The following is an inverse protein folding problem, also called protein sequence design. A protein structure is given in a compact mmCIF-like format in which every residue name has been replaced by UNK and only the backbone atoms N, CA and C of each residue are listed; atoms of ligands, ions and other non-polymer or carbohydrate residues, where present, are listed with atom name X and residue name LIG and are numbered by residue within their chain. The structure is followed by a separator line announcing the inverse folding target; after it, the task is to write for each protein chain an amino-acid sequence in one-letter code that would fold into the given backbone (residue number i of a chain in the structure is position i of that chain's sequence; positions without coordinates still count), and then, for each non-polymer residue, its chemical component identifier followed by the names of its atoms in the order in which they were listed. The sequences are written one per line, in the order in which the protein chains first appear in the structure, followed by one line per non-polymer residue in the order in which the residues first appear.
data_IF_175027193098
#
_entry.id   IF_175027193098
#
_cell.length_a   1.000
_cell.length_b   1.000
_cell.length_c   1.000
_cell.angle_alpha   90.00
_cell.angle_beta   90.00
_cell.angle_gamma   90.00
#
_symmetry.space_group_name_H-M   'P 1'
#
loop_
_entity.id
_entity.type
_entity.pdbx_description
1 polymer ?
#
# COMPACT_ATOMS: atom_id res chain seq x y z
N UNK A 1 -0.45 -47.07 -32.31
CA UNK A 1 -0.85 -46.08 -32.01
C UNK A 1 -0.16 -45.31 -31.34
N UNK A 2 0.82 -45.20 -31.38
CA UNK A 2 2.18 -43.82 -31.53
C UNK A 2 2.27 -42.98 -32.74
N UNK A 3 2.14 -43.25 -34.06
CA UNK A 3 1.48 -42.52 -35.01
C UNK A 3 0.30 -41.54 -35.29
N UNK A 4 -0.30 -41.98 -34.70
CA UNK A 4 -1.67 -41.39 -34.62
C UNK A 4 -1.72 -39.79 -33.63
N UNK A 5 -0.61 -40.13 -31.85
CA UNK A 5 -0.52 -38.96 -31.42
C UNK A 5 0.23 -37.64 -31.96
N UNK A 6 1.11 -38.34 -32.89
CA UNK A 6 2.26 -37.32 -33.57
C UNK A 6 1.10 -36.13 -34.25
N UNK A 7 0.18 -37.28 -35.05
CA UNK A 7 -0.39 -36.51 -36.10
C UNK A 7 -1.51 -35.76 -35.99
N UNK A 8 -2.39 -36.06 -34.47
CA UNK A 8 -3.13 -34.99 -34.26
C UNK A 8 -2.39 -33.85 -33.27
N UNK A 9 -1.23 -34.20 -32.43
CA UNK A 9 -0.07 -33.10 -32.31
C UNK A 9 0.20 -31.87 -33.82
N UNK A 10 0.69 -32.59 -34.53
CA UNK A 10 0.91 -31.85 -35.24
C UNK A 10 -0.36 -31.16 -36.22
N UNK A 11 -1.28 -31.54 -36.15
CA UNK A 11 -2.64 -30.92 -37.10
C UNK A 11 -2.95 -29.88 -36.09
N UNK A 12 -2.96 -30.26 -34.71
CA UNK A 12 -3.47 -28.69 -33.45
C UNK A 12 -1.97 -27.44 -33.74
N UNK A 13 -1.01 -27.95 -33.74
CA UNK A 13 -0.04 -27.02 -34.04
C UNK A 13 -0.36 -26.08 -35.42
N UNK A 14 -0.58 -27.05 -36.43
CA UNK A 14 -0.80 -26.32 -37.72
C UNK A 14 -1.91 -25.21 -37.63
N UNK A 15 -3.09 -25.78 -36.65
CA UNK A 15 -4.54 -24.78 -36.31
C UNK A 15 -4.18 -23.44 -35.65
N UNK A 16 -2.86 -24.01 -34.54
CA UNK A 16 -2.61 -22.61 -33.81
C UNK A 16 -1.71 -21.94 -34.42
N UNK A 17 -0.88 -22.44 -35.35
CA UNK A 17 -0.15 -21.65 -35.71
C UNK A 17 -0.63 -19.77 -36.54
N UNK A 18 -1.95 -19.64 -36.66
CA UNK A 18 -2.73 -18.48 -37.39
C UNK A 18 -2.44 -17.30 -35.84
N UNK A 19 -3.15 -17.91 -34.67
CA UNK A 19 -3.26 -17.64 -33.32
C UNK A 19 -1.86 -17.52 -32.88
N UNK A 20 -0.61 -17.79 -32.84
CA UNK A 20 0.85 -17.60 -32.77
C UNK A 20 0.98 -16.16 -33.44
N UNK A 21 0.89 -16.08 -34.76
CA UNK A 21 1.35 -14.67 -35.22
C UNK A 21 0.39 -13.70 -34.92
N UNK A 22 -0.66 -13.86 -34.78
CA UNK A 22 -1.39 -12.78 -34.37
C UNK A 22 -1.27 -12.07 -32.65
N UNK A 23 -0.62 -13.50 -31.68
CA UNK A 23 -0.32 -13.09 -30.84
C UNK A 23 0.69 -12.11 -30.60
N UNK A 24 1.65 -13.00 -31.06
CA UNK A 24 3.38 -12.48 -31.52
C UNK A 24 3.18 -10.69 -31.83
N UNK A 25 2.28 -10.61 -32.77
CA UNK A 25 1.82 -9.47 -33.59
C UNK A 25 1.38 -8.61 -32.34
N UNK A 26 0.18 -8.44 -31.55
CA UNK A 26 -0.32 -8.06 -30.34
C UNK A 26 1.04 -7.63 -29.53
N UNK A 27 1.54 -8.96 -28.70
CA UNK A 27 2.80 -8.65 -27.87
C UNK A 27 4.11 -7.45 -28.22
N UNK A 28 4.20 -7.70 -29.71
CA UNK A 28 5.45 -6.54 -29.94
C UNK A 28 4.77 -5.16 -30.23
N UNK A 29 3.76 -4.75 -30.97
CA UNK A 29 2.75 -4.13 -30.64
C UNK A 29 2.75 -3.14 -29.13
N UNK A 30 2.68 -4.15 -28.51
CA UNK A 30 2.22 -3.87 -26.96
C UNK A 30 3.79 -3.31 -26.01
N UNK A 31 4.55 -3.75 -26.65
CA UNK A 31 6.22 -3.83 -26.11
C UNK A 31 6.27 -1.98 -26.76
N UNK A 32 6.26 -1.66 -27.95
CA UNK A 32 6.49 -0.37 -28.08
C UNK A 32 5.35 0.96 -27.55
N UNK A 33 3.98 0.33 -27.68
CA UNK A 33 3.01 1.06 -26.40
C UNK A 33 3.73 1.61 -25.08
N UNK A 34 3.99 0.21 -24.22
CA UNK A 34 4.29 0.43 -23.15
C UNK A 34 5.98 1.34 -22.89
N UNK A 35 6.85 1.22 -23.66
CA UNK A 35 7.76 1.87 -23.63
C UNK A 35 7.48 3.44 -23.92
N UNK A 36 6.44 3.83 -24.69
CA UNK A 36 5.86 5.50 -24.92
C UNK A 36 5.35 5.43 -23.88
N UNK A 37 4.41 4.61 -22.97
CA UNK A 37 3.81 5.42 -22.01
C UNK A 37 4.69 5.27 -20.53
N UNK A 38 5.24 4.48 -20.35
CA UNK A 38 6.75 4.75 -19.16
C UNK A 38 7.34 6.05 -19.38
N UNK A 39 7.82 5.75 -20.47
CA UNK A 39 8.52 7.52 -20.60
C UNK A 39 7.93 8.45 -20.59
N UNK A 40 6.49 8.26 -20.87
CA UNK A 40 5.29 9.74 -20.85
C UNK A 40 5.04 9.66 -19.65
N UNK A 41 4.99 9.08 -18.41
CA UNK A 41 4.69 8.41 -16.95
C UNK A 41 5.90 9.18 -16.21
N UNK A 42 7.49 8.91 -16.57
CA UNK A 42 8.62 9.30 -16.07
C UNK A 42 8.87 10.90 -16.20
N UNK A 43 8.09 11.41 -17.25
CA UNK A 43 7.93 12.92 -17.67
C UNK A 43 6.81 13.14 -16.66
N UNK A 44 6.28 12.83 -16.92
CA UNK A 44 4.71 13.46 -16.31
C UNK A 44 4.98 13.62 -14.28
N UNK A 45 5.77 12.42 -13.99
CA UNK A 45 6.27 12.57 -12.43
C UNK A 45 7.97 13.63 -12.28
N UNK A 46 8.51 13.44 -13.56
CA UNK A 46 9.46 14.88 -13.42
C UNK A 46 8.69 16.30 -13.20
N UNK A 47 7.67 16.62 -13.53
CA UNK A 47 7.13 17.68 -13.74
C UNK A 47 6.30 17.89 -12.27
N UNK A 48 5.64 16.99 -12.03
CA UNK A 48 5.23 17.09 -10.54
C UNK A 48 7.08 17.27 -9.45
N UNK A 49 6.64 18.41 -8.83
CA UNK A 49 8.06 18.77 -7.93
C UNK A 49 8.44 17.49 -6.96
N UNK A 50 7.57 16.54 -6.77
CA UNK A 50 7.62 15.57 -5.82
C UNK A 50 9.70 15.60 -4.67
N UNK A 51 10.52 16.15 -5.86
CA UNK A 51 11.76 16.06 -5.53
C UNK A 51 11.60 16.95 -4.70
N UNK A 52 11.22 18.38 -4.76
CA UNK A 52 10.80 19.68 -3.51
C UNK A 52 9.96 19.35 -2.51
N UNK A 53 9.34 18.13 -2.43
CA UNK A 53 8.70 17.97 -1.24
C UNK A 53 9.71 16.86 -0.38
N UNK A 54 10.00 16.09 -0.95
CA UNK A 54 11.04 14.98 -0.43
C UNK A 54 12.32 15.75 0.10
N UNK A 55 12.83 16.78 -0.18
CA UNK A 55 14.02 17.73 0.13
C UNK A 55 13.09 18.41 1.35
N UNK A 56 11.98 19.07 1.52
CA UNK A 56 11.18 19.60 1.85
C UNK A 56 11.52 18.79 3.77
N UNK A 57 11.53 17.65 3.46
CA UNK A 57 10.71 17.05 4.25
C UNK A 57 12.19 16.66 5.42
N UNK A 58 13.50 16.90 4.93
CA UNK A 58 14.85 16.77 5.77
C UNK A 58 15.36 15.14 4.80
N UNK A 59 14.49 14.07 3.88
CA UNK A 59 15.15 12.86 3.73
C UNK A 59 16.00 12.67 2.92
N UNK A 60 16.30 14.15 1.83
CA UNK A 60 17.99 14.07 1.39
C UNK A 60 19.36 13.64 1.98
N UNK A 61 19.32 13.74 2.81
CA UNK A 61 20.37 14.07 3.87
C UNK A 61 20.94 12.68 4.57
N UNK A 62 19.37 12.24 5.10
CA UNK A 62 20.05 10.95 5.08
C UNK A 62 19.94 10.10 4.13
N UNK A 63 19.13 9.55 2.94
CA UNK A 63 19.50 9.05 1.81
C UNK A 63 20.63 9.37 1.16
N UNK A 64 20.98 10.27 0.81
CA UNK A 64 22.70 10.35 0.24
C UNK A 64 23.59 10.22 1.08
N UNK A 65 23.86 9.57 2.19
CA UNK A 65 24.51 8.79 3.23
C UNK A 65 24.55 7.13 3.00
N UNK A 66 23.10 6.60 2.30
CA UNK A 66 23.34 5.20 1.61
C UNK A 66 23.60 5.34 0.62
N UNK A 67 23.87 6.09 -0.79
CA UNK A 67 24.04 6.04 -2.11
C UNK A 67 22.68 5.25 -2.83
N UNK A 68 21.41 5.59 -2.27
CA UNK A 68 20.35 5.16 -2.85
C UNK A 68 19.45 6.62 -3.57
N UNK A 69 20.48 7.00 -4.38
CA UNK A 69 19.83 7.61 -5.31
C UNK A 69 17.85 7.20 -5.47
N UNK A 70 17.29 7.39 -4.70
CA UNK A 70 15.94 7.33 -5.21
C UNK A 70 15.25 7.97 -6.88
N UNK A 71 15.56 7.58 -7.60
CA UNK A 71 15.18 7.96 -8.84
C UNK A 71 13.53 7.55 -8.61
N UNK A 72 12.87 8.13 -7.85
CA UNK A 72 11.50 7.65 -7.78
C UNK A 72 10.44 7.49 -9.07
N UNK A 73 10.92 8.95 -9.87
CA UNK A 73 10.14 8.83 -11.25
C UNK A 73 10.67 7.82 -12.39
N UNK A 74 11.45 7.38 -11.95
CA UNK A 74 12.35 6.38 -12.59
C UNK A 74 11.76 5.11 -12.40
N UNK A 75 11.67 4.63 -10.85
CA UNK A 75 10.98 3.46 -10.29
C UNK A 75 9.43 3.39 -10.85
N UNK A 76 8.78 4.78 -10.49
CA UNK A 76 7.24 4.61 -11.11
C UNK A 76 7.02 4.58 -12.98
N UNK A 77 8.33 5.00 -13.50
CA UNK A 77 8.13 4.73 -15.20
C UNK A 77 8.11 3.56 -15.18
N UNK A 78 9.55 3.15 -14.91
CA UNK A 78 9.75 1.49 -15.09
C UNK A 78 8.27 0.40 -14.38
N UNK A 79 7.68 1.03 -13.48
CA UNK A 79 6.13 0.63 -13.05
C UNK A 79 5.61 0.45 -14.00
N UNK A 80 5.06 1.43 -14.37
CA UNK A 80 4.21 1.70 -15.46
C UNK A 80 4.37 0.99 -16.47
N UNK A 81 5.88 0.86 -17.36
CA UNK A 81 6.14 0.27 -18.58
C UNK A 81 5.85 -0.97 -18.52
N UNK A 82 6.28 -1.72 -16.98
CA UNK A 82 5.77 -3.49 -17.12
C UNK A 82 4.83 -3.59 -16.29
N UNK A 83 3.57 -2.71 -16.19
CA UNK A 83 2.29 -2.73 -15.91
C UNK A 83 1.63 -2.80 -17.39
N UNK A 84 1.60 -2.16 -18.23
CA UNK A 84 1.64 -2.44 -20.06
C UNK A 84 2.07 -3.75 -20.49
N UNK A 85 3.02 -3.79 -20.03
CA UNK A 85 3.92 -5.36 -21.11
C UNK A 85 3.04 -6.01 -20.50
N UNK A 86 2.82 -6.34 -18.99
CA UNK A 86 1.88 -7.72 -18.55
C UNK A 86 0.06 -7.43 -19.21
N UNK A 87 0.15 -6.55 -19.35
CA UNK A 87 -1.44 -6.47 -20.37
C UNK A 87 -1.52 -7.01 -21.55
N UNK A 88 -0.66 -6.16 -22.37
CA UNK A 88 -0.17 -7.10 -23.35
C UNK A 88 0.02 -8.74 -23.83
N UNK A 89 0.91 -8.93 -22.59
CA UNK A 89 1.09 -10.59 -22.49
C UNK A 89 -0.02 -11.01 -22.06
N UNK A 90 -0.70 -10.98 -21.60
CA UNK A 90 -2.25 -10.85 -21.01
C UNK A 90 -3.14 -11.83 -22.24
N UNK A 91 -3.40 -10.56 -23.46
CA UNK A 91 -4.09 -10.29 -24.21
C UNK A 91 -3.60 -11.41 -25.29
N UNK A 92 -2.08 -11.46 -25.37
CA UNK A 92 -1.22 -12.64 -26.25
C UNK A 92 -1.80 -13.76 -25.84
N UNK A 93 -1.67 -14.35 -24.13
CA UNK A 93 -2.49 -15.25 -23.73
C UNK A 93 -3.34 -15.77 -24.17
N UNK A 94 -4.33 -14.91 -24.21
CA UNK A 94 -5.91 -15.13 -24.19
C UNK A 94 -5.77 -15.50 -26.18
N UNK A 95 -5.13 -14.72 -27.04
CA UNK A 95 -5.98 -15.05 -28.40
C UNK A 95 -4.49 -16.42 -28.65
N UNK A 96 -3.68 -16.93 -27.79
CA UNK A 96 -2.73 -18.12 -27.80
C UNK A 96 -3.84 -19.51 -27.06
N UNK A 97 -4.99 -18.90 -26.82
CA UNK A 97 -5.96 -20.35 -26.14
C UNK A 97 -5.43 -20.54 -24.29
N UNK A 98 -4.35 -19.70 -23.68
CA UNK A 98 -4.11 -19.94 -22.80
C UNK A 98 -4.60 -19.25 -21.48
N UNK A 99 -6.41 -19.79 -21.34
CA UNK A 99 -7.08 -18.59 -20.39
C UNK A 99 -6.00 -18.59 -19.22
N UNK A 100 -5.86 -19.75 -18.28
CA UNK A 100 -5.16 -20.06 -16.90
C UNK A 100 -4.22 -19.33 -16.67
N UNK A 101 -3.02 -19.28 -17.57
CA UNK A 101 -1.92 -17.90 -17.37
C UNK A 101 -2.67 -16.29 -17.63
N UNK A 102 -3.56 -16.27 -18.58
CA UNK A 102 -4.08 -14.64 -18.89
C UNK A 102 -4.63 -14.83 -17.47
N UNK A 103 -5.55 -15.46 -16.71
CA UNK A 103 -5.85 -14.85 -15.38
C UNK A 103 -4.90 -14.57 -14.18
N UNK A 104 -3.71 -15.63 -14.49
CA UNK A 104 -2.78 -15.43 -13.16
C UNK A 104 -1.98 -13.86 -13.64
N UNK A 105 -1.72 -13.82 -14.97
CA UNK A 105 -1.28 -11.94 -15.34
C UNK A 105 -2.40 -10.93 -14.49
N UNK A 106 -3.82 -11.07 -15.11
CA UNK A 106 -4.65 -10.79 -14.40
C UNK A 106 -5.02 -10.38 -12.97
N UNK A 107 -4.13 -11.25 -11.93
CA UNK A 107 -4.00 -10.89 -10.56
C UNK A 107 -2.93 -10.22 -10.25
N UNK A 108 -1.82 -10.38 -11.57
CA UNK A 108 -0.99 -9.32 -11.13
C UNK A 108 -0.93 -7.78 -11.57
N UNK A 109 -1.64 -7.54 -12.30
CA UNK A 109 -2.72 -6.36 -12.35
C UNK A 109 -3.14 -5.74 -11.34
N UNK A 110 -3.29 -6.83 -11.05
CA UNK A 110 -5.05 -5.96 -9.61
C UNK A 110 -3.75 -5.80 -8.70
N UNK A 111 -2.38 -6.50 -8.39
CA UNK A 111 -1.56 -6.27 -7.95
C UNK A 111 -1.01 -4.77 -7.84
N UNK A 112 -1.16 -3.99 -9.12
CA UNK A 112 -0.50 -2.80 -9.09
C UNK A 112 -1.36 -1.76 -8.64
N UNK A 113 -3.24 -2.29 -8.78
CA UNK A 113 -4.55 -1.46 -8.50
C UNK A 113 -3.26 -0.74 -6.59
N UNK A 114 -3.45 -2.47 -5.84
CA UNK A 114 -2.95 -2.58 -4.81
C UNK A 114 -1.91 -1.53 -4.52
N UNK A 115 -0.71 -1.28 -4.70
CA UNK A 115 0.47 -0.92 -4.77
C UNK A 115 0.06 0.49 -4.93
N UNK A 116 -0.37 1.08 -5.68
CA UNK A 116 -1.43 2.57 -6.14
C UNK A 116 -1.99 3.24 -4.53
N UNK A 117 -2.84 2.28 -4.62
CA UNK A 117 -3.60 2.50 -3.18
C UNK A 117 -3.13 3.06 -2.04
N UNK A 118 -1.86 2.08 -1.89
CA UNK A 118 -0.82 2.18 -0.81
C UNK A 118 0.04 2.77 -0.68
N UNK A 119 0.81 3.41 -2.33
CA UNK A 119 1.25 4.48 -2.18
C UNK A 119 0.60 6.00 -1.82
N UNK A 120 -0.80 5.77 -1.85
CA UNK A 120 -0.87 7.01 -0.91
C UNK A 120 -1.68 6.98 0.10
N UNK A 121 -1.50 5.97 0.67
CA UNK A 121 -1.83 5.75 2.33
C UNK A 121 -0.81 6.49 2.59
N UNK A 122 0.66 6.02 1.83
CA UNK A 122 2.09 6.36 2.82
C UNK A 122 2.08 7.81 2.39
N UNK A 123 1.21 8.36 1.27
CA UNK A 123 1.68 9.83 1.32
C UNK A 123 0.87 10.64 2.45
N UNK A 124 -0.58 10.15 2.29
CA UNK A 124 -1.34 10.74 3.56
C UNK A 124 -0.79 10.67 5.14
N UNK A 125 -0.43 9.43 5.13
CA UNK A 125 0.50 9.19 6.44
C UNK A 125 1.53 9.92 6.94
N UNK A 126 2.55 9.91 5.85
CA UNK A 126 3.77 11.46 6.01
C UNK A 126 2.77 12.52 6.50
N UNK A 127 2.13 12.77 5.54
CA UNK A 127 1.41 14.39 6.21
C UNK A 127 0.60 14.26 7.31
N UNK A 128 0.13 13.29 7.50
CA UNK A 128 -0.87 13.12 8.83
C UNK A 128 0.43 13.03 9.87
N UNK A 129 1.33 12.13 10.07
CA UNK A 129 2.42 11.94 11.19
C UNK A 129 2.83 13.45 11.52
N UNK A 130 3.36 13.83 10.45
CA UNK A 130 4.09 15.18 10.47
C UNK A 130 3.09 16.44 11.14
N UNK A 131 1.96 16.48 10.77
CA UNK A 131 0.32 17.34 10.94
C UNK A 131 0.30 17.64 12.77
N UNK A 132 -0.11 16.04 12.95
CA UNK A 132 -0.60 15.36 14.36
C UNK A 132 1.00 15.81 15.15
N UNK A 133 2.17 15.72 14.83
CA UNK A 133 3.23 15.67 15.72
C UNK A 133 3.20 17.60 16.41
N UNK A 134 3.10 18.04 15.10
CA UNK A 134 3.14 19.48 15.52
C UNK A 134 2.40 20.13 16.40
N UNK A 135 0.59 19.30 15.95
CA UNK A 135 -0.39 20.08 16.99
C UNK A 135 -0.01 19.23 17.85
N UNK A 136 0.44 17.72 18.57
CA UNK A 136 0.67 17.84 19.91
C UNK A 136 1.78 18.22 20.55
N UNK A 137 2.73 18.83 19.87
CA UNK A 137 3.57 19.45 20.77
C UNK A 137 3.30 20.74 20.45
N UNK A 138 2.94 21.84 20.18
CA UNK A 138 2.16 23.36 20.17
C UNK A 138 0.63 23.03 20.79
N UNK A 139 0.02 21.86 21.42
CA UNK A 139 -0.77 21.95 22.75
C UNK A 139 -0.13 21.69 23.92
N UNK A 140 0.83 20.70 23.94
CA UNK A 140 1.92 20.51 25.24
C UNK A 140 2.44 21.52 25.60
N UNK A 141 3.38 22.57 24.74
CA UNK A 141 4.02 23.74 25.14
C UNK A 141 3.35 24.56 25.73
N UNK A 142 2.11 24.99 24.93
CA UNK A 142 1.28 25.99 25.84
C UNK A 142 0.89 25.97 26.88
N UNK A 143 0.41 24.32 27.61
CA UNK A 143 0.00 23.80 29.28
C UNK A 143 1.64 23.73 29.99
N UNK A 144 2.86 24.20 29.18
CA UNK A 144 3.85 24.26 30.24
C UNK A 144 4.68 22.80 30.31
N UNK A 145 4.27 22.10 29.85
CA UNK A 145 4.57 20.28 30.23
C UNK A 145 5.87 19.71 29.31
N UNK A 146 6.94 20.05 30.34
CA UNK A 146 7.97 19.52 29.55
C UNK A 146 8.98 18.39 28.79
N UNK A 147 7.51 17.60 28.76
CA UNK A 147 8.41 16.31 28.01
C UNK A 147 7.21 16.54 26.70
N UNK A 148 6.78 17.47 26.11
CA UNK A 148 6.01 17.81 24.95
C UNK A 148 6.23 17.57 23.44
N UNK A 149 8.10 17.11 23.57
CA UNK A 149 8.30 16.87 22.33
C UNK A 149 8.46 15.17 22.27
N UNK A 150 8.38 14.72 23.30
CA UNK A 150 8.44 13.33 23.72
C UNK A 150 7.10 12.90 23.18
N UNK A 151 6.08 13.31 23.48
CA UNK A 151 4.42 13.07 23.11
C UNK A 151 4.52 13.02 22.02
N UNK A 152 4.50 14.46 20.96
CA UNK A 152 4.81 14.56 20.04
C UNK A 152 5.66 13.43 19.06
N UNK A 153 6.43 13.30 19.70
CA UNK A 153 7.38 11.40 19.07
C UNK A 153 6.75 10.41 18.74
N UNK A 154 5.76 10.32 20.38
CA UNK A 154 5.19 8.97 20.03
C UNK A 154 3.84 8.75 19.86
N UNK A 155 3.12 10.23 19.37
CA UNK A 155 2.27 10.21 18.44
C UNK A 155 2.21 9.86 16.66
N UNK A 156 3.72 10.60 16.69
CA UNK A 156 4.53 10.15 14.88
C UNK A 156 4.45 8.49 14.91
N UNK A 157 5.15 7.92 16.18
CA UNK A 157 5.16 6.59 15.84
C UNK A 157 4.18 6.10 15.77
N UNK A 158 2.95 5.83 16.42
CA UNK A 158 1.61 5.40 16.25
C UNK A 158 1.05 5.56 15.14
N UNK A 159 1.10 6.99 14.49
CA UNK A 159 0.27 7.21 12.88
C UNK A 159 1.75 6.19 12.24
N UNK A 160 2.98 6.60 12.20
CA UNK A 160 3.35 5.22 11.46
C UNK A 160 3.64 4.39 11.50
N UNK A 161 3.09 3.58 13.10
CA UNK A 161 3.28 1.65 13.08
C UNK A 161 1.50 1.49 12.41
N UNK A 162 0.36 2.59 12.12
CA UNK A 162 -0.85 2.24 12.00
C UNK A 162 -1.02 2.07 10.23
N UNK A 163 -0.07 3.14 9.73
CA UNK A 163 -0.20 3.37 8.63
C UNK A 163 0.67 2.19 8.02
N UNK A 164 1.82 1.55 8.26
CA UNK A 164 2.62 0.32 8.00
C UNK A 164 1.85 -0.96 8.29
N UNK A 165 1.01 -1.25 9.24
CA UNK A 165 -0.28 -2.15 8.72
C UNK A 165 -1.29 -1.81 7.67
N UNK A 166 -2.18 -0.76 7.63
CA UNK A 166 -3.16 -0.44 6.64
C UNK A 166 -1.99 -0.48 4.92
N UNK A 167 -0.88 -0.33 5.00
CA UNK A 167 -0.06 -0.17 3.83
C UNK A 167 -0.17 -1.75 3.46
N UNK A 168 0.42 -2.92 4.11
CA UNK A 168 1.04 -3.96 4.51
C UNK A 168 -0.55 -4.62 3.97
N UNK A 169 -1.46 -4.69 4.89
CA UNK A 169 -2.78 -5.54 4.38
C UNK A 169 -3.11 -4.38 2.69
N UNK A 170 -3.21 -3.21 2.65
CA UNK A 170 -3.50 -3.05 1.15
C UNK A 170 -2.71 -4.18 0.03
N UNK A 171 -1.64 -3.95 0.73
CA UNK A 171 -0.79 -5.02 -0.69
C UNK A 171 -0.79 -6.20 -0.54
N UNK A 172 -2.00 -6.99 0.19
CA UNK A 172 -2.43 -7.86 0.35
C UNK A 172 -1.68 -9.03 0.88
N UNK A 173 -0.01 -8.61 1.72
CA UNK A 173 0.35 -9.34 2.80
C UNK A 173 -0.41 -9.92 3.40
N UNK A 174 -0.42 -10.78 3.71
CA UNK A 174 -1.39 -11.70 4.71
C UNK A 174 -2.26 -11.18 5.17
N UNK A 175 -3.32 -10.57 4.65
CA UNK A 175 -4.13 -9.76 5.40
C UNK A 175 -5.10 -10.00 6.50
N UNK A 176 -5.43 -11.26 6.33
CA UNK A 176 -5.58 -11.84 7.71
C UNK A 176 -5.08 -11.88 8.68
N UNK A 177 -3.95 -12.00 8.72
CA UNK A 177 -2.41 -11.58 9.65
C UNK A 177 -2.79 -10.73 10.22
N UNK A 178 -2.50 -9.43 9.41
CA UNK A 178 -2.27 -7.94 9.87
C UNK A 178 -3.61 -7.64 10.40
N UNK A 179 -4.89 -7.93 10.11
CA UNK A 179 -6.21 -7.62 10.69
C UNK A 179 -6.59 -8.34 11.98
N UNK A 180 -6.01 -9.54 11.70
CA UNK A 180 -6.14 -10.53 13.43
C UNK A 180 -4.75 -9.79 14.13
N UNK A 181 -4.11 -9.35 14.01
CA UNK A 181 -3.06 -9.00 14.89
C UNK A 181 -3.03 -7.31 15.63
N UNK A 182 -3.79 -6.63 14.44
CA UNK A 182 -4.77 -5.57 14.79
C UNK A 182 -5.53 -5.62 15.25
N UNK A 183 -6.66 -6.27 15.50
CA UNK A 183 -7.96 -6.15 16.38
C UNK A 183 -6.93 -6.73 17.49
N UNK A 184 -6.57 -7.64 17.70
CA UNK A 184 -6.22 -8.21 18.82
C UNK A 184 -5.16 -7.04 19.84
N UNK A 185 -4.36 -6.41 18.77
CA UNK A 185 -3.92 -5.55 19.92
C UNK A 185 -4.95 -4.63 20.42
N UNK A 186 -5.85 -4.06 19.39
CA UNK A 186 -6.85 -2.80 19.73
C UNK A 186 -7.61 -3.79 20.96
N UNK A 187 -8.13 -4.88 20.87
CA UNK A 187 -8.59 -5.39 22.30
C UNK A 187 -8.04 -5.47 23.60
N UNK A 188 -6.74 -5.58 23.04
CA UNK A 188 -5.90 -5.71 24.76
C UNK A 188 -5.77 -4.01 25.08
N UNK A 189 -5.68 -3.05 23.81
CA UNK A 189 -5.63 -1.74 24.82
C UNK A 189 -7.33 -1.12 25.13
N UNK A 190 -8.16 -1.77 24.30
CA UNK A 190 -9.20 -1.23 24.93
C UNK A 190 -9.97 -1.51 26.33
N UNK A 191 -9.14 -3.13 26.66
CA UNK A 191 -9.84 -3.69 27.81
C UNK A 191 -8.77 -3.24 28.61
N UNK A 192 -7.43 -2.86 28.17
CA UNK A 192 -6.46 -2.34 29.38
C UNK A 192 -7.18 -0.94 29.85
N UNK A 193 -7.53 -0.13 29.23
CA UNK A 193 -8.20 1.13 29.61
C UNK A 193 -9.37 1.27 30.26
N UNK A 194 -10.07 0.22 30.22
CA UNK A 194 -11.91 0.26 30.43
C UNK A 194 -11.51 -0.53 31.97
N UNK A 195 -10.43 -1.55 32.10
CA UNK A 195 -10.05 -2.25 33.76
C UNK A 195 -9.46 -0.89 34.33
N UNK A 196 -8.75 -0.46 33.65
CA UNK A 196 -8.02 0.65 34.14
C UNK A 196 -9.39 1.90 34.85
N UNK A 197 -9.61 2.19 34.16
CA UNK A 197 -10.82 3.33 34.26
C UNK A 197 -12.35 2.63 35.18
N UNK A 198 -12.62 1.63 34.65
CA UNK A 198 -12.98 0.86 35.88
C UNK A 198 -13.10 0.84 37.19
N UNK A 199 -11.56 -0.20 37.32
CA UNK A 199 -11.44 -0.21 38.92
C UNK A 199 -10.80 1.35 39.69
N UNK A 200 -10.69 2.16 38.42
CA UNK A 200 -10.11 3.33 39.39
C UNK A 200 -11.39 4.11 39.71
N UNK A 201 -12.17 4.11 38.53
CA UNK A 201 -13.63 5.59 39.11
C UNK A 201 -14.33 4.61 39.76
N UNK A 202 -14.28 3.20 40.19
CA UNK A 202 -15.24 2.59 41.28
C UNK A 202 -15.38 3.23 42.26
N UNK A 203 -14.91 3.70 42.93
CA UNK A 203 -14.86 4.81 44.16
C UNK A 203 -15.83 5.85 43.83
N UNK A 204 -15.72 7.10 43.18
CA UNK A 204 -16.37 8.18 42.57
C UNK A 204 -17.60 7.70 41.72
N UNK A 205 -17.56 6.63 41.21
CA UNK A 205 -19.36 5.73 40.79
C UNK A 205 -20.01 5.94 42.05
N UNK A 206 -19.42 4.92 42.89
CA UNK A 206 -20.39 4.62 43.93
C UNK A 206 -20.18 5.99 45.08
N UNK A 207 -19.84 6.83 44.99
CA UNK A 207 -19.97 8.19 45.52
C UNK A 207 -21.68 8.85 44.66
N UNK A 208 -21.45 9.03 43.47
CA UNK A 208 -22.34 9.41 42.69
C UNK A 208 -23.89 9.04 42.95
N UNK A 209 -23.40 7.40 42.88
CA UNK A 209 -24.84 6.26 43.17
C UNK A 209 -25.80 6.63 44.41
N UNK A 210 -24.79 6.91 45.72
CA UNK A 210 -24.93 7.49 46.77
C UNK A 210 -25.88 8.86 46.73
N UNK A 211 -25.13 10.02 46.59
CA UNK A 211 -26.03 11.06 46.43
C UNK A 211 -26.83 11.26 45.51
N UNK A 212 -27.11 10.54 44.13
CA UNK A 212 -28.33 10.32 43.40
C UNK A 212 -29.51 9.46 44.91
N UNK A 213 -29.04 8.16 44.99
CA UNK A 213 -30.06 7.51 46.22
C UNK A 213 -30.40 8.48 46.85
N UNK A 214 -29.63 9.26 47.68
CA UNK A 214 -30.01 10.39 48.90
C UNK A 214 -31.00 11.81 48.43
N UNK A 215 -30.76 12.02 46.96
CA UNK A 215 -31.93 13.60 46.29
C UNK A 215 -33.04 12.65 45.86
N UNK A 216 -33.36 11.00 45.73
CA UNK A 216 -34.32 10.64 45.51
C UNK A 216 -35.17 10.24 46.29
N UNK A 217 -34.41 10.37 47.70
CA UNK A 217 -35.53 9.74 48.56
C UNK A 217 -35.96 10.67 49.88
#
# INVERSE_FOLDING_TARGET
METGFLQLFLVSLIEKLPQLLWAILVFVAGFFVAKWMGNTAVRFLNKTNLNQTLKRLGWAETLAKLDLSLDAPGFFGELVKWFFIIIFLMISLEILGLPQFSQFLGKVISYFQNIFIASLIFIIAVFLADFSQKIMVAVLEKEKITYSRLFGRVIRWIIWSLATLAILYQLQIAPTLILTVFIGFVIAISLTIGIAFGLGGKEIAAKILKELEKKLR
#
